data_IF_282294215546
#
_entry.id   IF_282294215546
#
_cell.length_a   1.000
_cell.length_b   1.000
_cell.length_c   1.000
_cell.angle_alpha   90.00
_cell.angle_beta   90.00
_cell.angle_gamma   90.00
#
_symmetry.space_group_name_H-M   'P 1'
#
loop_
_entity.id
_entity.type
_entity.pdbx_description
1 polymer ?
#
# COMPACT_ATOMS: atom_id res chain seq x y z
N UNK A 1 -12.68 3.97 -14.28
CA UNK A 1 -11.82 2.53 -14.50
C UNK A 1 -11.76 2.04 -13.59
N UNK A 2 -11.92 1.04 -13.13
CA UNK A 2 -11.15 0.05 -12.08
C UNK A 2 -10.47 -0.70 -12.29
N UNK A 3 -9.04 -1.00 -11.94
CA UNK A 3 -8.20 -1.72 -12.25
C UNK A 3 -7.90 -3.18 -11.38
N UNK A 4 -8.42 -4.54 -11.75
CA UNK A 4 -8.17 -5.16 -10.30
C UNK A 4 -7.03 -6.28 -11.01
N UNK A 5 -7.17 -7.18 -9.77
CA UNK A 5 -6.14 -8.68 -9.98
C UNK A 5 -6.58 -9.07 -10.43
N UNK A 6 -6.17 -10.06 -11.05
CA UNK A 6 -6.43 -11.78 -11.54
C UNK A 6 -6.66 -12.40 -10.47
N UNK A 7 -6.86 -12.49 -9.52
CA UNK A 7 -6.91 -13.42 -7.72
C UNK A 7 -8.43 -14.06 -8.41
N UNK A 8 -7.87 -15.37 -7.61
CA UNK A 8 -9.64 -16.08 -8.02
C UNK A 8 -10.84 -15.96 -6.78
N UNK A 9 -10.25 -14.89 -5.80
CA UNK A 9 -11.03 -14.06 -5.09
C UNK A 9 -12.51 -13.31 -5.92
N UNK A 10 -11.79 -12.59 -6.92
CA UNK A 10 -12.83 -11.79 -8.06
C UNK A 10 -13.72 -12.09 -8.45
N UNK A 11 -14.95 -11.52 -8.67
CA UNK A 11 -15.97 -12.30 -9.72
C UNK A 11 -15.36 -12.10 -11.49
N UNK A 12 -15.50 -13.28 -12.36
CA UNK A 12 -15.22 -12.91 -13.61
C UNK A 12 -15.70 -11.81 -14.25
N UNK A 13 -17.35 -11.86 -13.72
CA UNK A 13 -18.35 -10.92 -14.25
C UNK A 13 -18.40 -9.24 -14.03
N UNK A 14 -17.07 -9.17 -13.15
CA UNK A 14 -18.13 -7.70 -12.28
C UNK A 14 -18.61 -6.35 -13.06
N UNK A 15 -18.24 -6.56 -13.94
CA UNK A 15 -18.90 -5.83 -15.05
C UNK A 15 -19.83 -5.75 -15.22
N UNK A 16 -20.35 -6.55 -15.72
CA UNK A 16 -22.00 -7.51 -16.25
C UNK A 16 -23.00 -7.31 -14.87
N UNK A 17 -22.01 -7.27 -13.75
CA UNK A 17 -22.89 -7.07 -11.89
C UNK A 17 -22.79 -5.96 -11.99
N UNK A 18 -22.13 -5.07 -12.38
CA UNK A 18 -22.49 -3.64 -12.03
C UNK A 18 -23.94 -2.95 -12.30
N UNK A 19 -24.40 -2.72 -11.28
CA UNK A 19 -25.99 -2.11 -11.95
C UNK A 19 -25.73 -0.66 -12.40
N UNK A 20 -27.12 -0.35 -13.24
CA UNK A 20 -27.01 1.04 -14.23
C UNK A 20 -26.15 1.76 -13.68
N UNK A 21 -26.48 2.58 -12.17
CA UNK A 21 -26.04 3.79 -11.76
C UNK A 21 -24.18 3.34 -11.94
N UNK A 22 -24.17 2.38 -11.84
CA UNK A 22 -22.42 2.31 -11.96
C UNK A 22 -21.46 2.22 -13.43
N UNK A 23 -22.49 2.46 -14.43
CA UNK A 23 -22.04 1.80 -15.71
C UNK A 23 -20.59 2.80 -16.10
N UNK A 24 -20.82 4.17 -16.16
CA UNK A 24 -19.26 4.49 -15.92
C UNK A 24 -18.08 3.48 -15.36
N UNK A 25 -18.13 2.74 -14.69
CA UNK A 25 -16.91 2.46 -13.97
C UNK A 25 -16.39 1.02 -14.87
N UNK A 26 -15.62 1.53 -15.82
CA UNK A 26 -15.23 0.16 -16.67
C UNK A 26 -14.20 -0.49 -16.08
N UNK A 27 -14.21 -1.48 -16.27
CA UNK A 27 -13.53 -2.67 -14.97
C UNK A 27 -12.52 -3.09 -15.98
N UNK A 28 -11.37 -3.67 -15.90
CA UNK A 28 -10.57 -4.44 -16.35
C UNK A 28 -9.16 -5.09 -15.28
N UNK A 29 -9.72 -6.09 -15.95
CA UNK A 29 -8.69 -7.45 -14.93
C UNK A 29 -7.41 -6.95 -15.66
N UNK A 30 -6.14 -7.12 -14.49
CA UNK A 30 -4.78 -7.24 -15.08
C UNK A 30 -4.65 -8.67 -15.45
N UNK A 31 -3.44 -8.45 -16.24
CA UNK A 31 -3.34 -10.34 -16.77
C UNK A 31 -1.98 -10.95 -15.59
N UNK A 32 -2.00 -12.31 -15.98
CA UNK A 32 -1.62 -13.13 -14.65
C UNK A 32 -0.38 -12.48 -14.43
N UNK A 33 0.45 -12.97 -13.52
CA UNK A 33 1.75 -12.57 -12.99
C UNK A 33 2.08 -10.86 -12.56
N UNK A 34 0.83 -10.31 -12.98
CA UNK A 34 0.92 -8.87 -12.61
C UNK A 34 0.71 -8.34 -11.30
N UNK A 35 0.63 -8.98 -10.32
CA UNK A 35 0.36 -8.37 -9.37
C UNK A 35 1.40 -7.39 -8.41
N UNK A 36 3.04 -7.52 -8.85
CA UNK A 36 3.67 -7.06 -9.02
C UNK A 36 3.44 -5.27 -9.26
N UNK A 37 2.33 -5.35 -10.25
CA UNK A 37 1.76 -3.74 -11.09
C UNK A 37 1.21 -3.33 -10.27
N UNK A 38 0.49 -3.93 -8.66
CA UNK A 38 -0.30 -3.20 -8.07
C UNK A 38 1.05 -2.55 -6.58
N UNK A 39 1.40 -1.94 -7.02
CA UNK A 39 2.90 -1.08 -6.54
C UNK A 39 2.27 -0.33 -5.50
N UNK A 40 1.31 -0.06 -4.90
CA UNK A 40 0.94 0.50 -3.63
C UNK A 40 1.21 -0.43 -2.20
N UNK A 41 0.80 -1.82 -2.36
CA UNK A 41 0.88 -2.87 -1.66
C UNK A 41 2.46 -3.02 -1.65
N UNK A 42 3.17 -3.13 -2.22
CA UNK A 42 4.66 -3.42 -1.91
C UNK A 42 5.68 -2.21 -1.84
N UNK A 43 4.75 -0.89 -1.75
CA UNK A 43 5.42 0.29 -1.05
C UNK A 43 5.27 0.55 0.26
N UNK A 44 3.77 -0.05 0.40
CA UNK A 44 3.52 -0.38 1.87
C UNK A 44 4.46 -1.51 2.66
N UNK A 45 4.68 -2.39 2.26
CA UNK A 45 5.52 -3.16 2.86
C UNK A 45 7.10 -2.93 2.87
N UNK A 46 7.51 -2.69 2.62
CA UNK A 46 8.76 -1.61 2.01
C UNK A 46 9.13 -0.26 2.50
N UNK A 47 8.06 0.28 3.24
CA UNK A 47 7.90 1.08 4.43
C UNK A 47 7.56 0.75 5.72
N UNK A 48 6.74 -0.53 5.71
CA UNK A 48 6.06 -0.93 6.79
C UNK A 48 7.85 -1.70 7.41
N UNK A 49 8.37 -2.49 6.65
CA UNK A 49 9.44 -3.66 6.94
C UNK A 49 10.90 -2.27 7.35
N UNK A 50 11.06 -0.68 6.59
CA UNK A 50 11.66 -0.19 7.15
C UNK A 50 11.79 0.37 8.29
N UNK A 51 10.70 0.93 8.87
CA UNK A 51 10.01 1.29 9.89
C UNK A 51 10.24 0.51 10.94
N UNK A 52 9.77 -0.66 10.76
CA UNK A 52 10.20 -2.05 12.04
C UNK A 52 11.92 -1.97 12.45
N UNK A 53 12.71 -2.34 10.76
CA UNK A 53 13.89 -2.46 11.73
C UNK A 53 14.58 -1.33 12.01
N UNK A 54 14.52 -0.30 11.83
CA UNK A 54 14.43 0.83 12.94
C UNK A 54 15.02 1.04 13.56
N UNK A 55 13.20 0.72 14.40
CA UNK A 55 13.00 0.60 15.79
C UNK A 55 13.93 -0.65 15.97
N UNK A 56 14.00 -1.79 15.60
CA UNK A 56 14.56 -3.22 16.27
C UNK A 56 15.87 -2.72 16.23
N UNK A 57 16.89 -2.12 15.28
CA UNK A 57 17.95 -1.54 15.49
C UNK A 57 18.02 -0.08 16.56
N UNK A 58 17.28 0.27 16.40
CA UNK A 58 17.52 1.74 17.66
C UNK A 58 17.56 0.56 18.93
N UNK A 59 17.11 -0.30 19.56
CA UNK A 59 16.67 -0.72 20.77
C UNK A 59 18.35 -2.04 20.67
N UNK A 60 18.77 -2.52 19.88
CA UNK A 60 19.66 -3.29 19.69
C UNK A 60 20.97 -2.63 19.19
N UNK A 61 21.41 -1.47 19.12
CA UNK A 61 22.55 -0.70 19.33
C UNK A 61 22.90 -0.20 20.42
N UNK A 62 21.49 -0.09 21.23
CA UNK A 62 21.63 0.75 22.87
C UNK A 62 21.52 -0.75 23.56
N UNK A 63 21.59 -1.47 23.71
CA UNK A 63 21.48 -2.77 24.65
C UNK A 63 22.21 -3.85 23.46
N UNK A 64 22.48 -5.20 24.19
CA UNK A 64 23.22 -6.45 23.83
C UNK A 64 22.06 -6.75 23.80
N UNK A 65 20.59 -6.79 23.14
CA UNK A 65 19.12 -7.40 22.81
C UNK A 65 19.32 -8.39 21.54
N UNK A 66 18.70 -9.87 21.50
CA UNK A 66 19.18 -10.47 19.93
C UNK A 66 17.54 -10.06 19.54
N UNK A 67 17.70 -9.87 18.56
CA UNK A 67 16.00 -10.06 17.70
C UNK A 67 15.39 -10.48 18.22
N UNK A 68 15.20 -11.78 19.07
CA UNK A 68 14.14 -12.69 19.40
C UNK A 68 13.86 -11.64 20.24
N UNK A 69 14.50 -11.52 21.61
CA UNK A 69 13.98 -10.88 22.77
C UNK A 69 13.50 -9.59 22.49
N UNK A 70 13.74 -8.86 21.34
CA UNK A 70 13.53 -7.61 21.32
C UNK A 70 11.62 -7.51 20.13
N UNK A 71 11.63 -8.97 19.63
CA UNK A 71 10.36 -9.29 19.64
C UNK A 71 9.28 -9.96 20.82
N UNK A 72 9.69 -10.63 21.71
CA UNK A 72 9.32 -11.23 22.84
C UNK A 72 9.09 -9.81 23.72
N UNK A 73 9.74 -9.31 23.60
CA UNK A 73 9.60 -8.52 25.21
C UNK A 73 9.21 -6.40 24.79
N UNK A 74 9.34 -6.22 23.58
CA UNK A 74 9.81 -4.86 23.34
C UNK A 74 8.91 -4.48 22.29
N UNK A 75 8.36 -5.54 21.38
CA UNK A 75 7.51 -5.52 19.87
C UNK A 75 6.06 -5.86 20.54
N UNK A 76 5.00 -4.75 20.87
CA UNK A 76 3.46 -5.07 21.34
C UNK A 76 2.52 -5.16 19.89
N UNK A 77 1.32 -4.72 20.20
CA UNK A 77 0.00 -4.21 19.36
C UNK A 77 0.15 -3.09 19.30
N UNK A 78 0.20 -2.41 20.14
CA UNK A 78 0.82 -0.73 20.21
C UNK A 78 1.81 -0.48 19.21
N UNK A 79 2.67 -1.15 19.32
CA UNK A 79 4.25 -0.71 18.75
C UNK A 79 3.99 -1.20 16.60
N UNK A 80 3.28 -2.28 16.66
CA UNK A 80 2.88 -3.11 15.38
C UNK A 80 1.44 -1.43 15.02
N UNK A 81 0.64 -0.97 15.84
CA UNK A 81 -0.21 0.08 15.02
C UNK A 81 0.77 1.35 14.61
N UNK A 82 1.36 1.79 15.55
CA UNK A 82 2.21 3.08 15.15
C UNK A 82 2.98 2.91 13.91
N UNK A 83 3.52 1.33 13.67
CA UNK A 83 4.58 1.33 12.31
C UNK A 83 3.32 1.01 10.79
N UNK A 84 2.14 0.50 11.07
CA UNK A 84 1.40 0.86 10.36
C UNK A 84 1.17 2.50 10.43
N UNK A 85 1.22 3.56 10.73
CA UNK A 85 0.76 4.70 10.69
C UNK A 85 1.52 5.76 9.86
N UNK A 86 2.99 5.14 10.36
CA UNK A 86 3.84 6.43 9.87
C UNK A 86 4.01 5.14 8.39
N UNK A 87 4.15 4.21 8.19
CA UNK A 87 3.74 3.65 6.99
C UNK A 87 2.91 4.00 5.98
N UNK A 88 1.56 3.90 6.23
CA UNK A 88 0.06 4.19 5.59
C UNK A 88 0.59 5.66 5.78
N UNK A 89 1.20 6.77 6.50
CA UNK A 89 1.36 8.61 6.09
C UNK A 89 2.39 8.30 5.15
N UNK A 90 3.14 7.41 5.27
CA UNK A 90 4.87 7.77 4.48
C UNK A 90 4.07 7.53 2.80
N UNK A 91 3.29 6.20 3.04
CA UNK A 91 3.08 5.86 1.58
C UNK A 91 1.75 6.66 1.05
N UNK A 92 0.98 7.73 1.78
CA UNK A 92 0.11 8.86 1.15
C UNK A 92 1.02 9.49 0.78
N UNK A 93 1.84 10.37 1.37
CA UNK A 93 2.81 11.60 1.04
C UNK A 93 3.57 10.87 0.04
N UNK A 94 4.22 9.92 -0.38
CA UNK A 94 4.97 9.42 -1.51
C UNK A 94 3.91 9.08 -2.54
N UNK A 95 3.06 8.88 -3.12
CA UNK A 95 1.97 8.74 -3.71
C UNK A 95 1.09 10.32 -3.99
N UNK A 96 1.18 11.35 -2.90
CA UNK A 96 0.87 12.49 -3.48
C UNK A 96 2.27 13.20 -4.29
N UNK A 97 3.11 12.65 -3.66
CA UNK A 97 4.51 13.62 -4.25
C UNK A 97 4.35 12.95 -6.17
N UNK A 98 4.33 11.61 -6.53
CA UNK A 98 4.55 10.90 -7.37
C UNK A 98 2.98 11.99 -8.28
N UNK A 99 1.99 11.79 -7.67
CA UNK A 99 0.83 12.21 -8.26
C UNK A 99 1.64 13.72 -9.21
N UNK A 100 1.63 14.85 -8.32
CA UNK A 100 1.86 15.72 -8.09
C UNK A 100 3.53 16.04 -9.53
N UNK A 101 4.32 14.96 -9.06
CA UNK A 101 5.54 15.15 -10.59
C UNK A 101 4.50 14.33 -11.72
N UNK A 102 3.71 13.59 -12.39
CA UNK A 102 3.17 13.09 -13.01
C UNK A 102 2.02 14.09 -13.68
N UNK A 103 1.38 15.09 -12.92
CA UNK A 103 0.78 16.07 -13.36
C UNK A 103 1.42 17.33 -12.93
N UNK A 104 2.04 17.56 -13.07
CA UNK A 104 2.69 19.28 -12.33
C UNK A 104 1.62 20.27 -13.21
N UNK A 105 1.16 20.22 -13.57
CA UNK A 105 0.31 21.42 -14.54
C UNK A 105 -1.43 21.06 -14.18
N UNK A 106 -1.76 21.55 -12.99
CA UNK A 106 -2.80 21.71 -12.64
C UNK A 106 -4.48 21.44 -13.33
N UNK A 107 -4.51 20.03 -12.94
CA UNK A 107 -6.47 20.20 -13.17
C UNK A 107 -7.07 21.03 -14.11
N UNK A 108 -6.57 21.52 -15.26
CA UNK A 108 -7.60 21.84 -15.96
C UNK A 108 -8.63 21.43 -17.61
N UNK A 109 -8.30 20.02 -17.19
CA UNK A 109 -8.79 19.53 -18.34
C UNK A 109 -9.50 17.66 -17.77
N UNK A 110 -9.76 17.94 -16.93
CA UNK A 110 -10.17 16.26 -16.39
C UNK A 110 -11.70 15.98 -16.04
N UNK A 111 -12.50 17.02 -16.89
CA UNK A 111 -13.69 17.36 -16.17
C UNK A 111 -14.56 17.63 -17.25
N UNK A 112 -14.79 17.14 -18.60
CA UNK A 112 -15.35 17.52 -19.54
C UNK A 112 -15.76 16.36 -20.82
#
# INVERSE_FOLDING_TARGET
MLLMDNAPAHPPGLEEDLVEDFNFIKVTFLPPYTTLLLQPISNFKKLYTREHFRRCFEMTDRSSLTHHEFWREHFDIVSCLQIITIAIVSHLHQSQQFCRKLFPWGGLWAWR
#
